data_IF_617526249537
#
_entry.id   IF_617526249537
#
_cell.length_a   1.000
_cell.length_b   1.000
_cell.length_c   1.000
_cell.angle_alpha   90.00
_cell.angle_beta   90.00
_cell.angle_gamma   90.00
#
_symmetry.space_group_name_H-M   'P 1'
#
loop_
_entity.id
_entity.type
_entity.pdbx_description
1 polymer ?
#
# COMPACT_ATOMS: atom_id res chain seq x y z
N UNK A 1 -17.54 13.96 -28.34
CA UNK A 1 -16.85 14.49 -28.27
C UNK A 1 -15.48 14.10 -29.06
N UNK A 2 -14.21 14.50 -29.56
CA UNK A 2 -13.22 13.31 -30.11
C UNK A 2 -12.45 13.82 -28.63
N UNK A 3 -11.72 12.37 -28.50
CA UNK A 3 -10.56 12.51 -27.26
C UNK A 3 -9.63 11.13 -28.07
N UNK A 4 -8.13 12.23 -27.21
CA UNK A 4 -6.96 11.35 -27.64
C UNK A 4 -6.78 10.42 -26.96
N UNK A 5 -6.45 9.26 -27.00
CA UNK A 5 -5.71 7.87 -26.16
C UNK A 5 -4.40 7.72 -26.37
N UNK A 6 -3.97 7.89 -25.86
CA UNK A 6 -1.95 7.87 -25.90
C UNK A 6 -2.08 6.40 -24.89
N UNK A 7 -1.81 5.17 -25.41
CA UNK A 7 -1.64 3.92 -25.07
C UNK A 7 -0.15 3.21 -25.19
N UNK A 8 0.08 2.99 -23.94
CA UNK A 8 1.41 2.31 -23.68
C UNK A 8 1.44 1.01 -23.96
N UNK A 9 1.80 0.77 -25.37
CA UNK A 9 2.15 -0.22 -26.05
C UNK A 9 3.35 -1.11 -26.14
N UNK A 10 3.62 -2.27 -25.33
CA UNK A 10 4.38 -2.74 -25.16
C UNK A 10 4.70 -4.45 -25.28
N UNK A 11 5.32 -5.50 -26.31
CA UNK A 11 5.69 -6.87 -26.08
C UNK A 11 6.68 -7.52 -25.02
N UNK A 12 6.57 -8.16 -24.45
CA UNK A 12 7.48 -8.26 -23.34
C UNK A 12 9.08 -8.93 -24.21
N UNK A 13 9.74 -8.37 -23.04
CA UNK A 13 11.13 -7.75 -23.47
C UNK A 13 11.56 -6.64 -23.93
N UNK A 14 10.24 -5.79 -25.06
CA UNK A 14 10.75 -4.83 -25.44
C UNK A 14 10.53 -3.54 -24.53
N UNK A 15 10.82 -2.13 -24.83
CA UNK A 15 10.99 -1.06 -24.91
C UNK A 15 9.32 -0.60 -24.98
N UNK A 16 8.59 0.01 -24.10
CA UNK A 16 7.08 0.77 -24.11
C UNK A 16 7.57 1.96 -24.98
N UNK A 17 6.77 1.78 -26.25
CA UNK A 17 6.15 2.67 -27.43
C UNK A 17 4.90 3.59 -27.14
N UNK A 18 4.49 4.85 -26.77
CA UNK A 18 3.27 5.10 -26.87
C UNK A 18 2.54 5.26 -28.49
N UNK A 19 1.61 4.35 -29.09
CA UNK A 19 0.49 4.78 -29.71
C UNK A 19 -0.65 5.64 -29.55
N UNK A 20 -1.47 6.46 -30.32
CA UNK A 20 -2.23 7.14 -30.32
C UNK A 20 -3.50 6.89 -30.85
N UNK A 21 -4.16 7.17 -30.17
CA UNK A 21 -6.26 6.64 -31.17
C UNK A 21 -6.75 8.36 -30.78
N UNK A 22 -7.53 8.29 -32.01
CA UNK A 22 -8.71 9.40 -31.77
C UNK A 22 -9.87 8.43 -31.77
N UNK A 23 -10.48 9.17 -30.70
CA UNK A 23 -12.13 8.11 -30.41
C UNK A 23 -13.09 9.51 -30.15
N UNK A 24 -14.17 8.90 -30.98
CA UNK A 24 -15.24 9.89 -30.25
C UNK A 24 -16.19 8.87 -29.23
N UNK A 25 -16.11 9.88 -28.37
CA UNK A 25 -16.69 9.35 -27.03
C UNK A 25 -17.80 10.54 -26.32
N UNK A 26 -18.69 10.04 -25.55
CA UNK A 26 -19.25 10.67 -24.67
C UNK A 26 -18.74 10.59 -23.18
N UNK A 27 -19.30 11.58 -22.48
CA UNK A 27 -18.71 12.08 -21.44
C UNK A 27 -18.98 10.78 -20.36
N UNK A 28 -20.18 10.26 -20.33
CA UNK A 28 -20.28 8.64 -19.67
C UNK A 28 -19.92 7.63 -20.44
N UNK A 29 -19.01 7.52 -21.28
CA UNK A 29 -18.71 6.00 -21.53
C UNK A 29 -17.24 5.84 -20.82
N UNK A 30 -17.19 4.65 -20.60
CA UNK A 30 -16.16 4.42 -19.54
C UNK A 30 -14.95 4.36 -20.29
N UNK A 31 -13.84 4.26 -19.85
CA UNK A 31 -12.48 3.96 -20.31
C UNK A 31 -12.37 2.58 -20.98
N UNK A 32 -12.97 1.39 -20.12
CA UNK A 32 -13.30 0.19 -20.82
C UNK A 32 -13.91 0.22 -22.74
N UNK A 33 -15.25 0.91 -22.31
CA UNK A 33 -15.92 1.65 -23.65
C UNK A 33 -15.06 2.00 -25.06
N UNK A 34 -14.50 2.62 -24.85
CA UNK A 34 -12.81 3.65 -25.18
C UNK A 34 -12.26 2.56 -25.78
N UNK A 35 -11.58 1.76 -25.21
CA UNK A 35 -10.47 0.72 -25.38
C UNK A 35 -11.25 -0.50 -26.15
N UNK A 36 -12.61 -1.04 -26.19
CA UNK A 36 -13.07 -1.85 -26.82
C UNK A 36 -13.38 -1.11 -28.53
N UNK A 37 -13.74 -0.11 -28.09
CA UNK A 37 -13.73 0.58 -29.87
C UNK A 37 -12.88 0.48 -30.26
N UNK A 38 -11.34 1.22 -29.72
CA UNK A 38 -9.90 0.77 -30.56
C UNK A 38 -10.26 -0.22 -30.69
N UNK A 39 -9.70 -1.54 -30.11
CA UNK A 39 -9.72 -2.80 -30.38
C UNK A 39 -10.67 -3.29 -31.41
N UNK A 40 -11.72 -2.73 -31.75
CA UNK A 40 -12.53 -3.79 -32.82
C UNK A 40 -12.79 -3.14 -33.91
N UNK A 41 -12.76 -1.61 -33.76
CA UNK A 41 -12.62 -0.60 -34.83
C UNK A 41 -11.04 0.15 -35.57
N UNK A 42 -10.20 -0.08 -34.83
CA UNK A 42 -9.12 0.65 -35.24
C UNK A 42 -7.31 -0.68 -35.41
N UNK A 43 -7.39 -1.47 -34.61
CA UNK A 43 -6.57 -1.80 -34.37
C UNK A 43 -6.91 -3.42 -33.31
N UNK A 44 -6.67 -4.52 -34.28
CA UNK A 44 -7.14 -5.88 -33.62
C UNK A 44 -6.55 -6.44 -32.41
N UNK A 45 -4.94 -5.54 -32.55
CA UNK A 45 -3.80 -6.13 -31.92
C UNK A 45 -3.70 -5.89 -30.56
N UNK A 46 -4.62 -4.58 -30.00
CA UNK A 46 -4.73 -3.80 -28.47
C UNK A 46 -4.49 -5.35 -27.65
N UNK A 47 -4.02 -5.52 -26.97
CA UNK A 47 -4.62 -6.59 -25.33
C UNK A 47 -4.23 -5.99 -24.22
N UNK A 48 -5.51 -6.54 -23.65
CA UNK A 48 -5.37 -5.96 -21.98
C UNK A 48 -7.02 -6.66 -21.65
N UNK A 49 -7.10 -6.79 -19.97
CA UNK A 49 -8.02 -7.61 -19.32
C UNK A 49 -9.49 -7.13 -18.96
N UNK A 50 -10.77 -7.77 -19.71
CA UNK A 50 -11.42 -7.21 -19.02
C UNK A 50 -12.79 -8.74 -19.01
N UNK A 51 -13.97 -7.86 -18.13
CA UNK A 51 -14.79 -8.67 -18.44
C UNK A 51 -15.78 -8.65 -17.46
N UNK A 52 -16.30 -7.90 -16.18
CA UNK A 52 -17.78 -7.96 -15.28
C UNK A 52 -18.51 -6.69 -15.94
N UNK A 53 -17.42 -5.70 -16.98
CA UNK A 53 -18.21 -4.22 -16.56
C UNK A 53 -19.45 -3.75 -15.56
N UNK A 54 -18.98 -4.12 -14.47
CA UNK A 54 -20.07 -3.78 -13.28
C UNK A 54 -18.70 -3.66 -11.75
N UNK A 55 -17.66 -3.12 -12.15
CA UNK A 55 -16.65 -2.94 -10.87
C UNK A 55 -16.63 -3.89 -9.94
N UNK A 56 -16.99 -5.26 -10.10
CA UNK A 56 -16.49 -6.39 -9.21
C UNK A 56 -15.27 -7.60 -9.50
N UNK A 57 -15.35 -7.69 -10.88
CA UNK A 57 -13.79 -8.89 -10.95
C UNK A 57 -12.43 -8.28 -11.11
N UNK A 58 -12.60 -6.70 -10.79
CA UNK A 58 -10.78 -6.63 -11.05
C UNK A 58 -10.39 -6.31 -11.74
N UNK A 59 -10.64 -7.20 -12.91
CA UNK A 59 -9.54 -7.82 -14.16
C UNK A 59 -8.81 -6.04 -15.24
N UNK A 60 -10.05 -4.90 -15.37
CA UNK A 60 -9.61 -3.63 -15.70
C UNK A 60 -9.32 -2.58 -15.29
N UNK A 61 -8.04 -3.41 -14.27
CA UNK A 61 -7.44 -2.68 -12.98
C UNK A 61 -6.25 -2.08 -14.48
N UNK A 62 -5.50 -0.65 -14.39
CA UNK A 62 -5.18 -0.39 -15.19
C UNK A 62 -4.42 1.12 -14.47
N UNK A 63 -3.33 1.46 -15.69
CA UNK A 63 -2.79 3.24 -15.36
C UNK A 63 -3.36 3.99 -16.08
N UNK A 64 -4.66 4.66 -15.80
CA UNK A 64 -5.59 5.80 -16.10
C UNK A 64 -4.92 7.08 -16.09
N UNK A 65 -4.33 7.65 -16.84
CA UNK A 65 -3.68 9.59 -16.45
C UNK A 65 -2.82 8.87 -15.49
N UNK A 66 -1.76 8.55 -15.33
CA UNK A 66 -0.45 8.28 -13.95
C UNK A 66 -0.90 7.55 -13.09
N UNK A 67 -2.44 7.20 -12.27
CA UNK A 67 -2.61 6.59 -11.28
C UNK A 67 -3.51 5.38 -11.49
N UNK A 68 -3.43 4.24 -11.26
CA UNK A 68 -4.19 2.65 -10.99
C UNK A 68 -5.81 2.92 -10.85
N UNK A 69 -6.72 2.57 -11.76
CA UNK A 69 -8.18 2.72 -11.64
C UNK A 69 -8.66 1.57 -12.33
N UNK A 70 -9.49 0.97 -12.45
CA UNK A 70 -10.73 0.27 -13.35
C UNK A 70 -11.33 1.05 -14.41
N UNK A 71 -10.58 0.69 -15.16
CA UNK A 71 -11.37 0.98 -17.01
C UNK A 71 -12.96 0.79 -17.19
N UNK A 72 -13.52 0.10 -16.34
CA UNK A 72 -15.12 0.16 -16.58
C UNK A 72 -15.71 0.40 -15.15
N UNK A 73 -15.36 1.31 -14.51
CA UNK A 73 -15.50 2.05 -13.28
C UNK A 73 -15.51 3.91 -13.77
N UNK A 74 -13.86 4.06 -14.51
CA UNK A 74 -13.75 5.46 -14.66
C UNK A 74 -14.46 5.62 -16.25
N UNK A 75 -15.07 6.79 -16.21
CA UNK A 75 -15.83 7.79 -17.37
C UNK A 75 -14.72 8.86 -18.06
N UNK A 76 -14.73 8.80 -19.50
CA UNK A 76 -14.31 10.35 -19.52
C UNK A 76 -14.29 11.57 -19.33
N UNK A 77 -15.96 11.52 -18.83
CA UNK A 77 -16.10 12.88 -18.14
C UNK A 77 -15.31 13.49 -16.97
N UNK A 78 -15.17 12.56 -16.19
CA UNK A 78 -14.92 12.69 -14.57
C UNK A 78 -12.98 12.31 -14.92
N UNK A 79 -12.14 11.24 -15.64
CA UNK A 79 -10.85 11.41 -15.81
C UNK A 79 -10.51 12.64 -16.31
N UNK A 80 -11.41 14.07 -17.26
CA UNK A 80 -10.81 14.74 -18.02
C UNK A 80 -10.88 16.07 -17.05
N UNK A 81 -12.16 16.10 -16.19
CA UNK A 81 -13.15 16.91 -15.13
C UNK A 81 -11.27 16.72 -13.98
N UNK A 82 -11.09 15.59 -13.68
CA UNK A 82 -9.70 15.44 -12.83
C UNK A 82 -8.42 15.84 -13.10
N UNK A 83 -8.24 15.84 -14.62
CA UNK A 83 -7.29 16.35 -15.41
C UNK A 83 -6.80 17.72 -14.97
N UNK A 84 -7.70 18.45 -15.29
CA UNK A 84 -8.06 19.77 -15.29
C UNK A 84 -7.45 20.37 -13.72
N UNK A 85 -7.91 19.50 -12.62
CA UNK A 85 -8.21 19.93 -11.58
C UNK A 85 -6.22 19.41 -11.06
N UNK A 86 -5.68 19.20 -11.49
CA UNK A 86 -3.95 18.27 -11.33
C UNK A 86 -2.98 19.40 -11.76
N UNK A 87 -3.62 19.28 -13.02
CA UNK A 87 -2.62 20.24 -14.63
C UNK A 87 -3.50 21.34 -14.33
N UNK A 88 -3.62 22.24 -14.07
CA UNK A 88 -4.62 23.50 -15.06
C UNK A 88 -3.92 23.72 -16.28
N UNK A 89 -4.52 23.87 -17.17
CA UNK A 89 -4.34 23.68 -18.70
C UNK A 89 -2.95 24.46 -19.11
N UNK A 90 -2.02 23.91 -19.18
CA UNK A 90 -0.87 24.41 -19.87
C UNK A 90 -1.82 24.18 -21.97
N UNK A 91 -2.77 23.85 -21.83
CA UNK A 91 -3.44 23.73 -23.19
C UNK A 91 -3.62 24.63 -24.54
N UNK A 92 -3.20 25.09 -25.06
CA UNK A 92 -3.95 26.18 -26.04
C UNK A 92 -5.34 25.93 -26.30
N UNK A 93 -6.44 26.88 -26.25
CA UNK A 93 -7.58 26.98 -26.62
C UNK A 93 -7.43 26.30 -27.93
N UNK A 94 -8.62 25.71 -27.87
CA UNK A 94 -8.75 24.21 -29.41
C UNK A 94 -8.10 23.00 -28.78
N UNK A 95 -6.87 22.71 -28.40
CA UNK A 95 -6.56 21.44 -28.20
C UNK A 95 -7.72 20.15 -27.95
N UNK A 96 -7.89 19.21 -28.75
CA UNK A 96 -8.39 17.74 -28.33
C UNK A 96 -7.82 17.10 -27.02
N UNK A 97 -8.52 17.01 -26.02
CA UNK A 97 -8.50 16.32 -24.63
C UNK A 97 -7.87 15.09 -24.65
N UNK A 98 -6.46 14.69 -24.27
CA UNK A 98 -5.73 13.10 -24.15
C UNK A 98 -6.07 12.54 -22.53
N UNK A 99 -6.37 11.63 -23.06
CA UNK A 99 -6.42 10.33 -21.71
C UNK A 99 -5.02 9.29 -21.97
N UNK A 100 -3.90 9.33 -20.73
CA UNK A 100 -3.15 8.12 -21.11
C UNK A 100 -3.27 6.95 -20.54
N UNK A 101 -3.31 5.92 -21.22
CA UNK A 101 -3.50 4.69 -20.68
C UNK A 101 -1.86 4.12 -20.44
N UNK A 102 -1.46 3.11 -19.26
CA UNK A 102 -0.51 2.67 -19.39
C UNK A 102 -1.00 1.06 -18.51
N UNK A 103 0.39 0.02 -18.45
CA UNK A 103 -0.44 -0.83 -17.44
C UNK A 103 -0.19 -0.77 -16.11
N UNK A 104 -0.37 -1.95 -15.03
CA UNK A 104 -0.01 -1.63 -13.92
C UNK A 104 1.65 -1.77 -13.63
N UNK A 105 1.55 -0.57 -12.83
CA UNK A 105 3.36 -0.79 -12.16
C UNK A 105 3.51 -2.44 -11.37
N UNK A 106 4.79 -2.05 -10.78
CA UNK A 106 5.46 -3.04 -9.88
C UNK A 106 4.90 -4.83 -10.51
N UNK A 107 4.88 -4.85 -12.21
CA UNK A 107 4.16 -6.61 -12.55
C UNK A 107 4.95 -6.10 -13.85
N UNK A 108 5.57 -7.19 -13.93
CA UNK A 108 6.23 -7.37 -15.68
C UNK A 108 4.94 -7.38 -16.77
N UNK A 109 5.12 -6.51 -17.91
CA UNK A 109 4.42 -6.56 -19.29
C UNK A 109 4.68 -7.80 -19.54
N UNK A 110 3.07 -8.25 -20.17
CA UNK A 110 2.84 -9.57 -20.93
C UNK A 110 3.27 -8.99 -22.31
N UNK A 111 2.10 -8.33 -22.57
CA UNK A 111 1.37 -7.36 -23.74
C UNK A 111 0.69 -6.29 -23.61
N UNK A 112 1.04 -5.49 -23.98
CA UNK A 112 0.44 -4.01 -23.94
C UNK A 112 0.02 -3.34 -22.46
N UNK A 113 -1.41 -3.88 -22.03
CA UNK A 113 -2.32 -3.37 -20.85
C UNK A 113 -1.90 -5.08 -20.01
N UNK A 114 -1.61 -6.03 -20.37
CA UNK A 114 -1.71 -6.75 -19.16
C UNK A 114 -0.28 -7.49 -19.13
N UNK A 115 -0.38 -7.60 -17.76
CA UNK A 115 0.69 -7.90 -16.60
C UNK A 115 0.57 -8.83 -16.16
N UNK A 116 2.05 -9.84 -15.70
CA UNK A 116 2.20 -11.00 -15.35
C UNK A 116 1.50 -10.32 -13.64
N UNK A 117 0.79 -11.50 -12.86
CA UNK A 117 0.16 -11.18 -11.64
C UNK A 117 0.92 -12.15 -10.87
N UNK A 118 1.70 -13.13 -11.41
CA UNK A 118 2.61 -14.18 -10.18
C UNK A 118 3.04 -14.06 -9.31
N UNK A 119 3.87 -12.73 -9.23
CA UNK A 119 4.46 -12.21 -7.72
C UNK A 119 2.95 -11.84 -6.86
N UNK A 120 1.97 -11.29 -7.52
CA UNK A 120 1.05 -10.26 -6.45
C UNK A 120 0.07 -11.98 -6.14
N UNK A 121 -0.21 -12.86 -6.32
CA UNK A 121 -0.90 -13.76 -6.13
C UNK A 121 0.13 -15.18 -5.14
N UNK A 122 1.97 -15.11 -5.36
CA UNK A 122 2.31 -15.95 -4.80
C UNK A 122 2.24 -14.67 -3.51
N UNK A 123 2.74 -13.91 -3.38
CA UNK A 123 2.43 -12.55 -2.13
C UNK A 123 0.79 -13.13 -1.47
N UNK A 124 0.28 -12.67 -2.09
CA UNK A 124 -1.51 -13.34 -1.07
C UNK A 124 -1.33 -14.61 -0.69
N UNK A 125 -0.78 -15.74 -1.66
CA UNK A 125 -0.35 -17.36 -0.83
C UNK A 125 0.48 -16.90 0.44
N UNK A 126 1.76 -16.40 0.60
CA UNK A 126 2.80 -16.35 1.59
C UNK A 126 1.72 -15.84 2.82
N UNK A 127 0.44 -15.08 2.74
CA UNK A 127 0.64 -15.12 3.97
C UNK A 127 -1.13 -15.80 4.67
N UNK A 128 -1.33 -16.70 4.06
CA UNK A 128 -2.21 -17.77 4.45
C UNK A 128 -3.53 -17.44 4.08
N UNK A 129 -3.91 -17.08 3.44
CA UNK A 129 -5.43 -15.76 3.35
C UNK A 129 -6.49 -16.84 3.71
N UNK A 130 -6.78 -18.05 4.35
CA UNK A 130 -7.79 -18.89 4.75
C UNK A 130 -7.91 -18.84 6.01
N UNK A 131 -9.26 -18.95 6.61
CA UNK A 131 -9.36 -19.49 7.74
C UNK A 131 -8.65 -20.96 8.33
N UNK A 132 -7.85 -21.04 9.48
CA UNK A 132 -7.48 -21.74 9.92
C UNK A 132 -8.41 -22.49 11.19
N UNK A 133 -8.82 -23.67 11.50
CA UNK A 133 -9.66 -24.03 12.47
C UNK A 133 -8.83 -25.50 12.81
N UNK A 134 -7.87 -25.54 12.84
CA UNK A 134 -6.84 -26.40 13.21
C UNK A 134 -7.40 -26.93 14.95
N UNK A 135 -7.00 -25.79 15.52
CA UNK A 135 -7.32 -25.97 17.10
C UNK A 135 -9.04 -26.36 17.58
N UNK A 136 -9.75 -26.36 16.43
CA UNK A 136 -11.01 -26.49 17.26
C UNK A 136 -11.69 -27.54 16.34
N UNK A 137 -12.48 -28.44 16.91
CA UNK A 137 -13.70 -28.99 16.14
C UNK A 137 -14.11 -28.54 15.07
N UNK A 138 -14.54 -28.68 14.38
CA UNK A 138 -15.55 -28.26 12.72
C UNK A 138 -16.75 -28.73 13.69
N UNK A 139 -17.70 -27.66 14.05
CA UNK A 139 -18.83 -28.35 14.39
C UNK A 139 -19.78 -28.64 13.35
N UNK A 140 -20.93 -29.22 13.74
CA UNK A 140 -21.86 -30.48 12.55
C UNK A 140 -22.59 -28.74 11.95
N UNK A 141 -23.05 -27.81 11.99
CA UNK A 141 -23.17 -26.92 11.58
C UNK A 141 -22.15 -25.51 11.65
N UNK A 142 -23.01 -24.05 11.06
CA UNK A 142 -22.03 -22.84 11.12
C UNK A 142 -20.79 -22.45 12.32
N UNK A 143 -19.92 -22.06 12.27
CA UNK A 143 -19.30 -21.35 12.88
C UNK A 143 -20.12 -20.10 13.54
N UNK A 144 -20.72 -20.06 14.98
CA UNK A 144 -20.77 -18.76 15.46
C UNK A 144 -20.22 -17.30 15.31
N UNK A 145 -20.53 -16.48 14.65
CA UNK A 145 -19.97 -15.61 14.93
C UNK A 145 -21.58 -14.18 14.91
N UNK A 146 -21.24 -13.01 15.93
CA UNK A 146 -22.18 -12.29 16.42
C UNK A 146 -21.77 -10.73 15.04
N UNK A 147 -22.52 -10.38 15.06
CA UNK A 147 -22.42 -9.47 14.10
C UNK A 147 -21.93 -8.74 14.03
N UNK A 148 -21.47 -8.17 15.57
CA UNK A 148 -20.50 -7.34 15.64
C UNK A 148 -18.49 -7.45 15.28
N UNK A 149 -18.88 -8.81 15.48
CA UNK A 149 -17.37 -9.51 14.89
C UNK A 149 -17.53 -9.61 13.66
N UNK A 150 -18.64 -9.47 12.65
CA UNK A 150 -18.70 -9.85 11.41
C UNK A 150 -18.04 -8.67 10.53
N UNK A 151 -18.71 -7.79 11.93
CA UNK A 151 -18.76 -6.24 10.77
C UNK A 151 -17.41 -5.74 10.57
N UNK A 152 -16.42 -6.64 11.75
CA UNK A 152 -14.98 -6.11 11.48
C UNK A 152 -14.01 -6.54 10.44
N UNK A 153 -15.01 -7.48 9.74
CA UNK A 153 -14.65 -7.94 8.19
C UNK A 153 -15.28 -7.40 7.09
N UNK A 154 -16.17 -6.35 7.30
CA UNK A 154 -16.51 -5.08 6.01
C UNK A 154 -15.82 -4.72 5.26
N UNK A 155 -14.98 -4.18 5.67
CA UNK A 155 -13.91 -3.30 4.94
C UNK A 155 -12.88 -4.22 4.23
N UNK A 156 -12.67 -4.85 4.84
CA UNK A 156 -11.50 -5.91 3.99
C UNK A 156 -12.49 -7.24 3.17
N UNK A 157 -12.99 -7.14 3.40
CA UNK A 157 -14.35 -8.25 2.98
C UNK A 157 -14.61 -7.95 1.22
N UNK A 158 -14.65 -6.52 1.10
CA UNK A 158 -14.97 -5.88 -0.17
C UNK A 158 -13.68 -5.59 -1.00
N UNK A 159 -12.31 -6.60 -1.00
CA UNK A 159 -10.87 -6.34 -1.78
C UNK A 159 -11.77 -7.52 -2.77
N UNK A 160 -11.35 -6.81 -3.63
CA UNK A 160 -11.87 -7.68 -5.26
C UNK A 160 -10.16 -8.15 -6.11
N UNK A 161 -9.39 -7.84 -5.26
CA UNK A 161 -7.61 -8.51 -5.77
C UNK A 161 -7.44 -7.84 -7.04
N UNK A 162 -7.76 -6.59 -7.31
CA UNK A 162 -7.48 -5.92 -8.65
C UNK A 162 -6.25 -5.30 -8.72
N UNK A 163 -5.19 -5.24 -7.90
CA UNK A 163 -3.85 -5.05 -7.86
C UNK A 163 -3.51 -3.67 -8.43
N UNK A 164 -4.49 -2.91 -8.12
CA UNK A 164 -4.04 -1.25 -7.94
C UNK A 164 -3.18 -0.51 -6.98
N UNK A 165 -3.76 -1.16 -5.64
CA UNK A 165 -3.01 -1.07 -4.40
C UNK A 165 -1.16 -1.61 -4.54
N UNK A 166 -1.55 -2.71 -5.40
CA UNK A 166 0.25 -3.32 -5.78
C UNK A 166 0.91 -2.57 -6.71
N UNK A 167 0.49 -1.88 -7.82
CA UNK A 167 0.88 -1.31 -9.10
C UNK A 167 1.64 0.18 -7.84
N UNK A 168 0.48 0.99 -7.30
CA UNK A 168 1.09 2.24 -6.78
C UNK A 168 2.22 1.84 -5.79
N UNK A 169 2.40 0.87 -5.23
CA UNK A 169 3.21 0.96 -3.61
C UNK A 169 4.81 0.98 -4.43
N UNK A 170 5.17 2.26 -3.36
CA UNK A 170 6.39 2.76 -3.28
C UNK A 170 7.45 1.44 -3.03
N UNK A 171 7.13 1.31 -2.02
CA UNK A 171 7.69 0.33 -0.94
C UNK A 171 7.78 -0.83 -2.12
N UNK A 172 6.71 -1.57 -2.70
CA UNK A 172 7.17 -2.79 -3.54
C UNK A 172 8.29 -2.32 -4.83
N UNK A 173 7.78 -1.37 -5.28
CA UNK A 173 8.92 -1.00 -6.15
C UNK A 173 10.52 -0.93 -5.95
N UNK A 174 10.71 -0.72 -4.68
CA UNK A 174 12.21 -0.48 -4.32
C UNK A 174 12.35 -1.84 -3.26
N UNK A 175 11.41 -2.73 -3.22
CA UNK A 175 11.96 -4.02 -2.28
C UNK A 175 11.22 -4.88 -2.70
N UNK A 176 11.80 -5.74 -3.94
CA UNK A 176 10.56 -6.97 -4.34
C UNK A 176 10.19 -7.91 -3.44
N UNK A 177 10.51 -8.23 -2.18
CA UNK A 177 10.75 -9.06 -1.17
C UNK A 177 9.25 -8.76 -0.61
N UNK A 178 8.82 -7.30 -0.26
CA UNK A 178 8.06 -6.65 0.37
C UNK A 178 6.50 -7.39 0.00
N UNK A 179 6.26 -8.00 0.85
CA UNK A 179 4.41 -9.20 0.27
C UNK A 179 3.08 -7.82 -0.20
N UNK A 180 3.56 -6.79 0.46
CA UNK A 180 2.61 -5.56 -1.06
C UNK A 180 1.11 -5.80 -0.05
N UNK A 181 0.78 -4.76 -0.14
CA UNK A 181 -0.38 -3.84 0.63
C UNK A 181 -1.66 -5.07 0.32
N UNK A 182 -1.61 -5.40 -0.67
CA UNK A 182 -3.01 -6.26 -0.96
C UNK A 182 -3.02 -7.83 -0.02
N UNK A 183 -2.10 -8.34 0.28
CA UNK A 183 -1.58 -9.53 1.08
C UNK A 183 -1.74 -8.73 2.46
N UNK A 184 -1.44 -7.59 2.82
CA UNK A 184 -1.71 -7.92 3.92
C UNK A 184 -2.60 -6.82 4.72
N UNK A 185 -3.65 -6.54 3.86
CA UNK A 185 -4.98 -5.68 4.13
C UNK A 185 -5.49 -7.33 3.75
N UNK A 186 -5.56 -8.52 3.58
CA UNK A 186 -6.11 -9.66 3.52
C UNK A 186 -5.83 -10.33 5.01
N UNK A 187 -4.25 -10.20 4.94
CA UNK A 187 -3.46 -10.83 6.24
C UNK A 187 -4.05 -10.11 8.19
N UNK A 188 -4.73 -8.96 7.39
CA UNK A 188 -5.88 -8.43 9.15
C UNK A 188 -6.99 -9.08 8.74
N UNK A 189 -8.04 -8.98 7.68
CA UNK A 189 -8.66 -10.16 7.64
C UNK A 189 -8.72 -11.07 8.81
N UNK A 190 -7.84 -12.19 8.02
CA UNK A 190 -7.32 -13.50 9.54
C UNK A 190 -7.26 -12.89 10.70
N UNK A 191 -6.40 -11.99 10.98
CA UNK A 191 -6.16 -11.23 12.47
C UNK A 191 -7.54 -11.12 13.05
N UNK A 192 -8.66 -10.32 12.49
CA UNK A 192 -9.61 -9.65 12.64
C UNK A 192 -10.88 -10.93 12.85
N UNK A 193 -10.50 -11.98 12.46
CA UNK A 193 -11.62 -13.02 12.11
C UNK A 193 -11.82 -14.26 13.23
N UNK A 194 -12.76 -14.23 14.02
CA UNK A 194 -13.22 -15.08 15.06
C UNK A 194 -12.97 -16.31 15.24
N UNK A 195 -13.56 -16.55 14.04
CA UNK A 195 -13.04 -17.93 13.59
C UNK A 195 -12.04 -18.64 13.19
N UNK A 196 -10.58 -17.89 13.10
CA UNK A 196 -9.39 -18.37 12.68
C UNK A 196 -8.81 -18.48 14.03
N UNK A 197 -7.66 -18.78 14.42
CA UNK A 197 -6.96 -20.06 15.54
C UNK A 197 -5.30 -19.51 15.73
N UNK A 198 -5.42 -18.74 14.53
CA UNK A 198 -3.72 -19.02 14.00
C UNK A 198 -3.46 -17.43 14.87
N UNK A 199 -3.82 -16.66 15.15
CA UNK A 199 -3.63 -15.42 15.13
C UNK A 199 -1.87 -15.23 15.60
N UNK A 200 -1.69 -15.64 16.76
CA UNK A 200 -0.40 -15.60 17.10
C UNK A 200 0.83 -16.07 16.26
N UNK A 201 0.49 -16.88 15.66
CA UNK A 201 1.28 -17.87 14.47
C UNK A 201 1.44 -16.83 13.44
N UNK A 202 0.61 -16.17 13.19
CA UNK A 202 -0.01 -15.27 11.61
C UNK A 202 1.29 -13.84 12.54
N UNK A 203 0.98 -13.28 13.11
CA UNK A 203 1.30 -12.03 13.65
C UNK A 203 3.22 -12.22 13.84
N UNK A 204 3.39 -13.33 14.15
CA UNK A 204 4.83 -13.80 14.08
C UNK A 204 5.26 -13.51 12.69
N UNK A 205 4.82 -14.50 11.99
CA UNK A 205 4.64 -14.00 10.75
C UNK A 205 4.68 -13.25 9.15
N UNK A 206 3.79 -11.94 9.99
CA UNK A 206 4.08 -11.21 9.42
C UNK A 206 4.92 -9.82 10.06
N UNK A 207 5.43 -10.33 11.02
CA UNK A 207 6.37 -9.69 11.80
C UNK A 207 7.83 -10.09 11.20
N UNK A 208 7.69 -10.40 10.20
CA UNK A 208 9.24 -10.95 9.29
C UNK A 208 9.89 -9.92 8.58
N UNK A 209 10.09 -8.61 9.36
CA UNK A 209 10.95 -7.25 8.85
C UNK A 209 10.64 -6.37 7.96
N UNK A 210 11.14 -6.33 6.56
CA UNK A 210 11.04 -5.47 5.28
C UNK A 210 10.39 -6.19 4.25
N UNK A 211 10.57 -7.81 4.64
CA UNK A 211 9.04 -8.49 4.18
C UNK A 211 7.85 -8.23 4.37
N UNK A 212 7.49 -8.75 5.49
CA UNK A 212 6.07 -8.60 6.32
C UNK A 212 6.01 -6.73 6.55
N UNK A 213 4.91 -6.58 7.34
CA UNK A 213 4.23 -5.14 7.95
C UNK A 213 5.09 -4.40 7.69
N UNK A 214 6.67 -4.00 8.02
CA UNK A 214 7.53 -3.50 8.22
C UNK A 214 8.31 -2.95 6.84
N UNK A 215 8.24 -3.66 6.00
CA UNK A 215 8.25 -2.75 4.70
C UNK A 215 7.28 -2.18 4.33
N UNK A 216 6.41 -1.80 5.02
CA UNK A 216 5.49 -0.81 4.77
C UNK A 216 5.95 0.92 4.92
N UNK A 217 6.26 1.70 3.83
CA UNK A 217 6.93 2.76 4.45
C UNK A 217 5.52 4.13 4.66
N UNK A 218 4.36 3.91 4.65
CA UNK A 218 3.13 4.51 4.71
C UNK A 218 3.15 5.64 3.56
N UNK A 219 3.52 5.48 2.63
CA UNK A 219 3.19 6.77 1.34
C UNK A 219 1.57 6.93 1.04
N UNK A 220 0.59 5.81 1.55
CA UNK A 220 -1.01 6.53 1.16
C UNK A 220 -1.25 6.23 0.04
N UNK A 221 -0.38 5.58 -1.22
CA UNK A 221 -1.11 5.20 -2.64
C UNK A 221 -1.85 4.62 -2.56
N UNK A 222 -1.74 3.47 -1.76
CA UNK A 222 -3.02 1.93 -1.94
C UNK A 222 -3.93 1.49 -1.39
N UNK A 223 -4.43 3.76 -0.67
CA UNK A 223 -5.39 3.82 -0.32
C UNK A 223 -6.20 4.86 -1.05
N UNK A 224 -6.02 5.40 -1.19
CA UNK A 224 -6.27 6.66 -2.43
C UNK A 224 -6.38 5.73 -4.23
N UNK A 225 -5.95 4.69 -4.19
CA UNK A 225 -6.19 3.73 -5.46
C UNK A 225 -6.93 2.93 -5.09
N UNK A 226 -7.63 2.97 -4.08
CA UNK A 226 -8.52 1.51 -3.93
C UNK A 226 -9.80 1.61 -4.36
N UNK A 227 -10.29 0.90 -5.47
CA UNK A 227 -11.56 1.28 -5.80
C UNK A 227 -12.71 0.67 -4.97
N UNK A 228 -12.51 0.04 -3.89
CA UNK A 228 -13.56 -0.54 -2.97
C UNK A 228 -13.03 -0.09 -1.67
N UNK A 229 -12.21 1.15 -1.32
CA UNK A 229 -12.38 1.71 0.23
C UNK A 229 -11.70 0.42 1.38
N UNK A 230 -11.02 -0.38 1.20
CA UNK A 230 -10.35 -1.08 1.76
C UNK A 230 -9.29 -0.65 2.68
N UNK A 231 -8.71 0.27 2.50
CA UNK A 231 -7.78 1.47 3.11
C UNK A 231 -6.66 0.46 3.71
N UNK A 232 -5.97 -0.77 2.42
CA UNK A 232 -4.90 -1.23 3.45
C UNK A 232 -3.58 -1.17 4.25
N UNK A 233 -3.63 0.58 3.79
CA UNK A 233 -2.32 1.32 5.10
C UNK A 233 -3.21 1.39 6.39
N UNK A 234 -4.28 1.15 6.63
CA UNK A 234 -5.16 1.13 8.07
C UNK A 234 -4.91 -0.43 8.28
N UNK A 235 -5.04 -1.37 7.15
CA UNK A 235 -5.27 -2.53 7.83
C UNK A 235 -3.78 -3.08 8.56
N UNK A 236 -3.09 -2.24 7.56
CA UNK A 236 -1.12 -2.79 8.00
C UNK A 236 -1.36 -2.51 9.34
N UNK A 237 -1.28 -0.65 9.71
CA UNK A 237 -1.32 0.03 10.27
C UNK A 237 -1.78 -1.05 11.71
N UNK A 238 -2.98 -1.42 11.88
CA UNK A 238 -3.76 -2.58 12.67
C UNK A 238 -3.05 -3.53 13.20
N UNK A 239 -2.22 -4.91 12.15
CA UNK A 239 -1.85 -5.37 12.51
C UNK A 239 -0.51 -5.12 13.12
N UNK A 240 -0.16 -4.11 12.75
CA UNK A 240 1.30 -3.29 13.42
C UNK A 240 1.21 -3.19 14.99
N UNK A 241 -0.17 -2.41 14.94
CA UNK A 241 -0.72 -2.15 16.93
C UNK A 241 -0.93 -3.36 17.17
N UNK A 242 -1.49 -4.49 16.62
CA UNK A 242 -1.61 -5.97 17.37
C UNK A 242 -0.11 -6.86 18.19
N UNK A 243 0.72 -6.44 16.84
CA UNK A 243 2.16 -6.88 17.40
C UNK A 243 2.69 -6.30 18.23
N UNK A 244 2.74 -5.16 18.58
CA UNK A 244 2.96 -4.16 19.77
C UNK A 244 2.37 -4.41 20.88
N UNK A 245 0.98 -5.02 20.68
CA UNK A 245 0.20 -5.22 22.23
C UNK A 245 0.71 -6.48 22.99
N UNK A 246 1.29 -7.07 21.90
CA UNK A 246 1.80 -8.81 22.14
C UNK A 246 3.04 -8.59 23.17
N UNK A 247 2.96 -8.86 23.84
CA UNK A 247 4.38 -8.48 25.47
C UNK A 247 5.61 -10.12 25.13
N UNK A 248 5.01 -10.52 24.22
CA UNK A 248 6.26 -11.69 24.00
C UNK A 248 7.17 -11.45 22.53
N UNK A 249 7.00 -9.94 21.83
CA UNK A 249 7.98 -9.93 20.51
C UNK A 249 9.09 -9.68 21.01
N UNK A 250 10.10 -10.54 20.48
CA UNK A 250 11.61 -10.25 20.53
C UNK A 250 11.59 -8.84 19.68
N UNK A 251 12.83 -8.02 20.66
CA UNK A 251 13.19 -6.87 20.55
C UNK A 251 14.26 -6.67 19.22
N UNK A 252 12.89 -6.79 18.07
CA UNK A 252 13.69 -6.40 16.66
C UNK A 252 14.02 -5.03 16.50
N UNK A 253 14.81 -4.91 15.51
CA UNK A 253 15.38 -3.38 15.02
C UNK A 253 13.85 -2.65 14.34
N UNK A 254 12.84 -2.96 13.91
CA UNK A 254 11.50 -2.15 13.74
C UNK A 254 11.00 -2.00 14.72
N UNK A 255 10.98 -2.93 15.77
CA UNK A 255 9.76 -2.70 16.93
C UNK A 255 10.55 -1.51 17.91
N UNK A 256 11.98 -1.77 18.01
CA UNK A 256 12.92 -0.79 18.58
C UNK A 256 12.58 0.43 17.84
N UNK A 257 12.68 0.65 16.63
CA UNK A 257 12.97 2.03 15.90
C UNK A 257 11.60 2.89 16.73
N UNK A 258 10.35 2.07 16.85
CA UNK A 258 9.27 2.43 17.00
C UNK A 258 9.05 2.76 18.54
N UNK A 259 9.64 2.14 19.58
CA UNK A 259 9.66 2.23 20.84
C UNK A 259 10.53 3.88 21.07
N UNK A 260 11.73 3.68 20.57
CA UNK A 260 12.87 4.56 20.65
C UNK A 260 12.03 6.18 20.19
N UNK A 261 11.24 6.04 18.75
CA UNK A 261 10.54 7.10 18.55
C UNK A 261 9.43 7.62 19.53
N UNK A 262 9.04 6.85 20.13
CA UNK A 262 7.98 7.36 20.92
C UNK A 262 8.64 7.91 22.56
N UNK A 263 9.17 7.21 22.71
CA UNK A 263 10.49 7.62 24.16
C UNK A 263 11.27 8.94 23.65
N UNK A 264 11.66 9.24 22.85
CA UNK A 264 12.25 10.64 22.37
C UNK A 264 11.29 11.68 21.99
N UNK A 265 10.19 11.20 21.45
CA UNK A 265 9.29 12.38 21.22
C UNK A 265 8.62 12.84 22.89
N UNK A 266 8.24 11.22 23.71
CA UNK A 266 7.67 12.40 24.58
C UNK A 266 9.03 12.67 25.75
N UNK A 267 9.98 12.71 25.74
CA UNK A 267 10.90 13.63 26.58
C UNK A 267 11.54 14.78 25.71
N UNK A 268 11.55 14.90 24.88
CA UNK A 268 11.89 15.90 24.29
C UNK A 268 11.16 16.87 23.08
N UNK A 269 9.37 16.19 23.29
CA UNK A 269 8.43 16.99 22.25
C UNK A 269 8.89 16.05 20.67
N UNK A 270 10.34 16.36 20.48
CA UNK A 270 10.06 15.86 19.23
C UNK A 270 11.98 14.83 18.86
N UNK A 271 12.22 14.18 17.75
CA UNK A 271 13.34 12.92 17.51
C UNK A 271 14.86 13.70 18.08
N UNK A 272 15.32 13.25 19.02
CA UNK A 272 16.74 13.31 18.98
C UNK A 272 17.12 12.73 17.80
N UNK A 273 17.85 13.07 17.34
CA UNK A 273 18.18 12.62 15.69
C UNK A 273 19.77 11.69 16.37
N UNK A 274 19.76 12.50 17.54
CA UNK A 274 21.76 11.97 17.97
C UNK A 274 21.42 10.25 18.50
N UNK A 275 20.04 10.66 19.52
CA UNK A 275 20.04 9.27 20.52
C UNK A 275 19.78 8.51 19.67
N UNK A 276 18.37 8.45 18.25
CA UNK A 276 17.75 7.85 17.31
C UNK A 276 18.31 6.82 16.95
N UNK A 277 19.42 6.86 15.88
CA UNK A 277 20.67 6.14 15.61
C UNK A 277 21.50 5.31 16.75
N UNK A 278 21.56 5.90 17.69
CA UNK A 278 22.60 5.01 18.43
C UNK A 278 21.51 3.98 19.23
N UNK A 279 20.15 4.32 19.75
CA UNK A 279 19.15 3.79 20.49
C UNK A 279 18.58 2.56 19.62
N UNK A 280 18.54 2.84 18.40
CA UNK A 280 17.36 2.36 17.62
C UNK A 280 18.96 0.91 17.05
N UNK A 281 20.20 1.38 16.44
CA UNK A 281 20.75 0.46 15.34
C UNK A 281 21.88 -0.18 16.57
N UNK A 282 22.31 0.83 17.11
CA UNK A 282 22.83 0.38 18.47
C UNK A 282 22.52 -1.09 19.57
N UNK A 283 21.22 -0.71 19.57
CA UNK A 283 20.09 -1.41 20.17
C UNK A 283 20.93 -1.00 22.05
N UNK A 284 20.58 0.85 22.46
CA UNK A 284 21.32 0.82 23.57
C UNK A 284 22.80 0.25 23.93
N UNK A 285 23.51 0.36 22.67
CA UNK A 285 25.04 -0.52 22.88
C UNK A 285 25.24 -1.91 22.99
N UNK A 286 24.24 -2.67 23.12
CA UNK A 286 23.99 -3.87 22.83
C UNK A 286 24.72 -4.54 21.53
N UNK A 287 24.59 -4.02 20.64
CA UNK A 287 24.90 -4.26 19.11
C UNK A 287 26.41 -2.95 18.70
N UNK A 288 27.13 -3.87 18.70
CA UNK A 288 28.96 -2.83 18.31
C UNK A 288 29.10 -3.14 16.80
N UNK A 289 28.30 -4.17 16.17
CA UNK A 289 28.45 -4.78 14.89
C UNK A 289 27.53 -3.71 14.24
N UNK A 290 26.15 -3.06 14.92
CA UNK A 290 25.00 -2.27 14.24
C UNK A 290 25.75 -0.63 14.41
N UNK A 291 26.78 -0.36 15.30
CA UNK A 291 27.25 0.62 15.70
C UNK A 291 28.34 0.62 14.30
N UNK A 292 29.06 0.08 14.57
CA UNK A 292 30.30 0.21 13.55
C UNK A 292 29.93 0.35 12.16
N UNK A 293 28.68 0.03 12.06
CA UNK A 293 28.04 0.37 10.31
C UNK A 293 27.42 1.53 10.47
N UNK A 294 27.26 2.68 11.31
CA UNK A 294 27.16 3.99 11.33
C UNK A 294 28.01 4.96 11.03
N UNK A 295 29.52 4.55 11.73
CA UNK A 295 30.57 5.35 11.98
C UNK A 295 30.71 5.67 10.44
N UNK A 296 30.72 5.06 8.98
CA UNK A 296 31.13 5.47 8.33
C UNK A 296 30.35 6.89 7.61
N UNK A 297 28.85 7.34 8.40
CA UNK A 297 27.85 7.89 7.78
C UNK A 297 28.15 9.06 9.27
N UNK A 298 28.12 8.90 9.79
CA UNK A 298 28.43 9.90 11.19
C UNK A 298 29.83 10.38 10.31
N UNK A 299 31.03 9.80 10.32
CA UNK A 299 31.97 10.16 10.00
C UNK A 299 32.00 11.65 9.06
N UNK A 300 31.32 11.08 7.54
CA UNK A 300 30.35 12.19 6.65
C UNK A 300 29.48 13.26 7.02
N UNK A 301 28.96 12.78 7.78
CA UNK A 301 27.98 14.26 8.58
C UNK A 301 29.06 14.72 9.56
N UNK A 302 30.12 14.85 10.25
CA UNK A 302 30.78 15.71 11.08
C UNK A 302 31.75 16.39 10.14
N UNK A 303 32.32 15.75 9.08
CA UNK A 303 33.59 16.18 8.03
C UNK A 303 32.06 17.39 7.08
N UNK A 304 31.60 17.26 7.23
CA UNK A 304 30.25 17.71 6.47
C UNK A 304 29.80 19.08 7.41
N UNK A 305 29.96 18.94 8.41
CA UNK A 305 29.15 19.78 9.82
C UNK A 305 28.10 19.44 9.19
N UNK A 306 27.51 18.81 9.50
CA UNK A 306 25.66 18.02 9.73
C UNK A 306 25.44 17.41 10.75
N UNK A 307 26.65 17.04 11.51
CA UNK A 307 26.42 16.08 12.71
C UNK A 307 25.78 17.55 13.51
N UNK A 308 24.61 17.12 14.28
CA UNK A 308 23.90 17.76 15.46
C UNK A 308 24.56 17.52 16.76
N UNK A 309 25.19 18.40 17.25
CA UNK A 309 26.02 18.60 18.49
C UNK A 309 24.82 18.76 19.70
N UNK A 310 24.52 19.50 19.38
CA UNK A 310 23.30 20.18 20.67
C UNK A 310 21.81 19.76 20.40
N UNK A 311 20.77 19.39 20.96
CA UNK A 311 19.84 18.85 21.14
C UNK A 311 18.70 20.05 21.94
N UNK A 312 17.80 21.29 21.48
CA UNK A 312 16.47 21.90 22.16
C UNK A 312 15.37 21.36 22.30
N UNK A 313 15.01 21.16 23.54
CA UNK A 313 13.64 19.98 23.71
C UNK A 313 12.76 21.33 22.93
N UNK A 314 11.59 21.00 22.01
CA UNK A 314 10.13 21.91 22.02
C UNK A 314 9.67 22.55 23.29
N UNK A 315 9.18 23.39 23.23
CA UNK A 315 8.43 24.24 23.82
C UNK A 315 7.26 23.63 24.25
N UNK A 316 6.54 22.93 23.79
CA UNK A 316 5.04 22.27 23.64
C UNK A 316 5.62 20.86 24.68
N UNK A 317 6.71 20.40 24.86
CA UNK A 317 7.46 18.91 25.40
C UNK A 317 6.50 18.59 26.68
N UNK A 318 5.97 19.43 27.47
CA UNK A 318 4.63 19.27 28.41
C UNK A 318 3.66 18.91 28.21
N UNK A 319 2.99 19.29 26.92
CA UNK A 319 1.92 19.08 26.12
C UNK A 319 1.86 17.81 25.28
N UNK A 320 2.84 17.37 24.79
CA UNK A 320 3.21 16.73 23.93
C UNK A 320 3.21 15.18 24.96
N UNK A 321 3.73 14.75 26.10
CA UNK A 321 4.18 14.16 27.11
C UNK A 321 3.06 13.76 28.02
N UNK A 322 1.80 14.76 28.29
CA UNK A 322 1.01 14.56 29.11
C UNK A 322 -0.34 13.74 27.74
N UNK A 323 -0.10 14.26 26.68
CA UNK A 323 -1.40 13.89 25.42
C UNK A 323 -0.86 12.19 25.17
N UNK A 324 0.74 12.02 25.31
CA UNK A 324 1.05 10.62 25.19
C UNK A 324 0.70 9.49 26.78
N UNK A 325 1.10 10.20 27.53
CA UNK A 325 0.54 9.36 28.56
C UNK A 325 -1.06 9.37 28.71
N UNK A 326 -1.72 10.12 28.78
CA UNK A 326 -3.00 10.07 28.76
C UNK A 326 -3.94 9.21 27.39
N UNK A 327 -3.14 8.87 26.23
CA UNK A 327 -3.54 8.09 25.21
C UNK A 327 -3.36 6.79 25.90
N UNK A 328 -1.92 6.64 26.51
CA UNK A 328 -1.25 4.76 27.23
C UNK A 328 -2.57 4.76 28.07
N UNK A 329 -2.50 6.06 29.08
CA UNK A 329 -3.64 5.31 30.30
C UNK A 329 -5.15 4.49 29.79
N UNK A 330 -5.70 5.72 28.96
CA UNK A 330 -6.85 5.14 28.15
C UNK A 330 -6.68 3.80 27.03
N UNK A 331 -5.61 3.43 26.83
CA UNK A 331 -5.34 2.49 26.31
C UNK A 331 -5.17 1.10 27.40
N UNK A 332 -4.22 1.42 28.32
CA UNK A 332 -4.52 0.44 29.51
C UNK A 332 -5.64 0.13 30.44
N UNK A 333 -6.72 1.15 29.96
CA UNK A 333 -7.83 1.07 31.03
C UNK A 333 -8.91 0.23 30.10
N UNK A 334 -8.39 -0.25 28.81
CA UNK A 334 -9.37 -1.21 27.90
C UNK A 334 -9.49 -2.61 27.64
N UNK A 335 -8.17 -2.82 28.23
CA UNK A 335 -7.54 -4.22 28.83
C UNK A 335 -8.46 -4.91 29.86
#
# INVERSE_FOLDING_TARGET
MEVIFKIIRQEQNSAPVVQTYLVEAESGNTILDCLNQIKWEQDGTLAFRKNCRNTICGSCAMRINGRSALACKENVGSELARLKQIAPPKIRANSIPEITIAPLGNMPVIKDLVVNMSSFWNNLEAVAPYVSTKARLVPEREFLQSPQERSRLDQTGNCIMCGACYSECNAREVNPDFVGPHALAKAYRMVADSRDSETENRLESYNEGTKGVWGCTRCLYCDSVCPMDVAPLEQITKIKQEILAHKQVDETRSIRHRKVLVDLVKEGGWIDERQFGLQVVGNYFKDLRGLLNLAPLGLRMIIRGKFPLSFEPSEGTQQVRSLIESVQQQEGSRE
#
